data_IF_993921827515
#
_entry.id   IF_993921827515
#
_cell.length_a   1.000
_cell.length_b   1.000
_cell.length_c   1.000
_cell.angle_alpha   90.00
_cell.angle_beta   90.00
_cell.angle_gamma   90.00
#
_symmetry.space_group_name_H-M   'P 1'
#
loop_
_entity.id
_entity.type
_entity.pdbx_description
1 polymer ?
#
# COMPACT_ATOMS: atom_id res chain seq x y z
N UNK A 1 12.95 -21.37 -5.55
CA UNK A 1 12.67 -20.13 -5.29
C UNK A 1 11.33 -19.55 -6.45
N UNK A 2 11.47 -18.35 -7.03
CA UNK A 2 10.79 -17.73 -7.99
C UNK A 2 9.37 -18.64 -8.53
N UNK A 3 10.25 -20.01 -8.92
CA UNK A 3 9.47 -20.75 -10.14
C UNK A 3 8.94 -21.87 -9.33
N UNK A 4 9.28 -22.20 -7.58
CA UNK A 4 8.40 -22.79 -7.00
C UNK A 4 7.20 -22.05 -6.00
N UNK A 5 7.13 -20.67 -6.18
CA UNK A 5 6.76 -19.88 -5.62
C UNK A 5 5.43 -19.60 -6.31
N UNK A 6 5.35 -20.00 -7.47
CA UNK A 6 4.49 -19.48 -8.53
C UNK A 6 4.07 -21.19 -9.34
N UNK A 7 4.83 -21.94 -8.51
CA UNK A 7 4.59 -23.03 -9.22
C UNK A 7 4.70 -23.61 -10.83
N UNK A 8 5.88 -23.10 -11.43
CA UNK A 8 5.97 -23.20 -12.62
C UNK A 8 7.75 -23.80 -13.02
N UNK A 9 8.30 -24.21 -13.99
CA UNK A 9 9.32 -24.61 -14.10
C UNK A 9 9.81 -23.05 -14.40
N UNK A 10 11.72 -23.07 -14.29
CA UNK A 10 12.75 -22.14 -14.28
C UNK A 10 12.34 -21.45 -16.02
N UNK A 11 11.89 -22.15 -17.21
CA UNK A 11 11.64 -22.46 -18.72
C UNK A 11 10.91 -21.05 -18.75
N UNK A 12 9.72 -20.97 -17.87
CA UNK A 12 8.38 -20.18 -17.91
C UNK A 12 8.76 -19.29 -17.60
N UNK A 13 9.45 -18.89 -17.06
CA UNK A 13 10.21 -17.39 -16.05
C UNK A 13 10.70 -16.66 -17.56
N UNK A 14 9.45 -15.70 -18.28
CA UNK A 14 10.19 -15.00 -19.22
C UNK A 14 11.60 -14.01 -18.83
N UNK A 15 10.87 -13.24 -17.77
CA UNK A 15 11.38 -11.38 -17.22
C UNK A 15 10.55 -11.65 -16.02
N UNK A 16 11.38 -10.63 -15.10
CA UNK A 16 11.32 -10.16 -13.95
C UNK A 16 11.60 -8.76 -13.67
N UNK A 17 11.06 -8.09 -13.12
CA UNK A 17 11.35 -6.92 -11.96
C UNK A 17 10.77 -6.88 -10.64
N UNK A 18 12.39 -7.24 -9.60
CA UNK A 18 12.21 -7.46 -8.17
C UNK A 18 12.62 -6.13 -7.59
N UNK A 19 11.60 -5.80 -6.53
CA UNK A 19 12.39 -4.94 -5.42
C UNK A 19 12.84 -5.89 -4.17
N UNK A 20 14.12 -5.58 -3.59
CA UNK A 20 14.53 -5.90 -2.43
C UNK A 20 13.32 -5.35 -1.26
N UNK A 21 13.29 -5.73 -0.41
CA UNK A 21 12.32 -5.97 0.73
C UNK A 21 13.35 -5.99 2.06
N UNK A 22 13.39 -5.55 3.61
CA UNK A 22 13.38 -6.01 4.34
C UNK A 22 12.54 -6.93 4.65
N UNK A 23 13.03 -8.12 5.78
CA UNK A 23 12.08 -9.00 6.26
C UNK A 23 11.71 -8.74 7.74
N UNK A 24 12.44 -8.14 8.38
CA UNK A 24 11.68 -7.33 9.50
C UNK A 24 10.52 -7.17 9.74
N UNK A 25 9.24 -7.27 9.73
CA UNK A 25 7.85 -6.85 10.23
C UNK A 25 7.75 -5.39 11.01
N UNK A 26 7.30 -4.09 10.35
CA UNK A 26 6.46 -3.75 10.72
C UNK A 26 6.40 -3.43 12.20
N UNK A 27 6.39 -2.55 12.95
CA UNK A 27 5.97 -2.18 14.46
C UNK A 27 5.97 -0.90 14.97
N UNK A 28 5.49 -1.32 16.30
CA UNK A 28 5.39 -0.21 17.06
C UNK A 28 6.58 0.09 18.03
N UNK A 29 6.97 1.36 17.87
CA UNK A 29 8.39 1.47 18.95
C UNK A 29 8.34 2.84 19.67
N UNK A 30 9.11 2.85 20.51
CA UNK A 30 9.55 4.20 21.64
C UNK A 30 9.08 3.49 23.03
N UNK A 31 8.90 4.52 23.94
CA UNK A 31 8.74 3.96 25.44
C UNK A 31 7.53 3.57 25.62
N UNK A 32 6.47 4.17 25.00
CA UNK A 32 4.94 4.34 24.82
C UNK A 32 4.50 3.76 23.51
N UNK A 33 5.64 3.14 22.73
CA UNK A 33 4.84 2.35 21.45
C UNK A 33 3.91 3.63 20.72
N UNK A 34 4.47 4.82 20.44
CA UNK A 34 4.06 6.03 20.38
C UNK A 34 4.43 6.29 18.92
N UNK A 35 5.42 5.79 18.09
CA UNK A 35 6.28 5.78 16.76
C UNK A 35 5.66 4.34 16.02
N UNK A 36 5.86 4.32 15.03
CA UNK A 36 5.50 3.68 14.19
C UNK A 36 7.33 3.24 13.14
N UNK A 37 7.64 2.08 13.33
CA UNK A 37 9.00 1.50 12.90
C UNK A 37 8.30 0.99 11.47
N UNK A 38 9.05 0.92 10.42
CA UNK A 38 8.34 0.69 9.24
C UNK A 38 8.98 1.02 7.71
N UNK A 39 9.70 0.36 6.94
CA UNK A 39 10.57 0.52 6.05
C UNK A 39 9.28 0.87 5.11
N UNK A 40 9.36 2.06 4.08
CA UNK A 40 8.35 2.25 2.52
C UNK A 40 7.37 3.40 3.40
N UNK A 41 8.01 4.15 5.04
CA UNK A 41 6.91 5.04 4.53
C UNK A 41 6.71 5.98 3.97
N UNK A 42 7.65 6.61 3.50
CA UNK A 42 7.66 7.27 2.23
C UNK A 42 7.34 6.53 0.95
N UNK A 43 6.06 6.90 0.40
CA UNK A 43 5.39 7.37 0.84
C UNK A 43 3.69 6.41 1.02
N UNK A 44 4.31 5.08 1.31
CA UNK A 44 2.81 4.58 1.56
C UNK A 44 1.92 5.03 2.68
N UNK A 45 2.63 5.76 3.52
CA UNK A 45 2.01 5.94 4.49
C UNK A 45 0.82 6.87 3.97
N UNK A 46 0.68 7.97 3.48
CA UNK A 46 0.23 9.18 2.91
C UNK A 46 -0.77 8.17 1.59
N UNK A 47 -0.52 7.58 0.72
CA UNK A 47 -1.42 6.20 -0.35
C UNK A 47 -2.16 5.19 0.74
N UNK A 48 -2.27 5.09 2.20
CA UNK A 48 -3.16 4.26 2.83
C UNK A 48 -3.76 5.18 2.99
N UNK A 49 -3.51 6.30 3.97
CA UNK A 49 -4.11 7.27 4.55
C UNK A 49 -5.42 7.39 3.58
N UNK A 50 -4.98 8.14 2.37
CA UNK A 50 -5.82 8.62 1.31
C UNK A 50 -6.73 7.54 0.75
N UNK A 51 -6.59 6.18 0.54
CA UNK A 51 -6.97 5.71 0.39
C UNK A 51 -8.24 5.12 0.92
N UNK A 52 -7.57 4.93 2.66
CA UNK A 52 -8.64 4.72 3.72
C UNK A 52 -9.63 6.05 3.91
N UNK A 53 -9.05 7.16 4.22
CA UNK A 53 -10.08 8.20 3.78
C UNK A 53 -11.31 8.58 2.80
N UNK A 54 -10.87 8.05 1.48
CA UNK A 54 -11.34 7.45 0.16
C UNK A 54 -12.89 6.77 0.89
N UNK A 55 -12.26 5.73 1.29
CA UNK A 55 -13.40 4.21 1.58
C UNK A 55 -14.64 4.88 2.89
N UNK A 56 -13.82 5.29 3.56
CA UNK A 56 -14.44 5.86 5.21
C UNK A 56 -15.57 7.16 4.95
N UNK A 57 -14.74 7.97 3.76
CA UNK A 57 -16.09 8.98 2.99
C UNK A 57 -17.38 8.37 2.83
N UNK A 58 -17.26 7.07 2.39
CA UNK A 58 -18.29 6.65 1.46
C UNK A 58 -19.05 5.42 2.39
N UNK A 59 -18.91 5.46 3.40
CA UNK A 59 -19.26 4.30 4.28
C UNK A 59 -20.75 4.17 4.30
N UNK A 60 -21.68 5.11 4.10
CA UNK A 60 -23.13 5.29 4.21
C UNK A 60 -23.62 6.00 2.52
N UNK A 61 -24.84 5.64 2.58
CA UNK A 61 -25.52 5.82 1.20
C UNK A 61 -25.75 7.59 1.34
N UNK A 62 -26.08 7.76 2.18
CA UNK A 62 -25.92 9.25 2.24
C UNK A 62 -24.58 10.21 2.21
N UNK A 63 -23.65 9.83 2.32
CA UNK A 63 -22.55 10.65 2.12
C UNK A 63 -21.81 10.87 0.93
N UNK A 64 -22.63 10.31 0.12
CA UNK A 64 -22.23 10.70 -1.23
C UNK A 64 -23.80 11.42 -2.20
N UNK A 65 -24.89 11.44 -1.36
CA UNK A 65 -26.35 11.70 -2.04
C UNK A 65 -26.17 13.26 -2.27
N UNK A 66 -25.72 14.13 -1.66
CA UNK A 66 -25.58 15.94 -1.70
C UNK A 66 -24.03 16.00 -2.09
N UNK A 67 -23.20 14.91 -2.63
CA UNK A 67 -21.98 15.58 -2.61
C UNK A 67 -21.51 16.15 -4.37
N UNK A 68 -21.44 17.27 -4.56
CA UNK A 68 -21.52 17.82 -6.13
C UNK A 68 -20.04 17.48 -7.09
N UNK A 69 -19.28 17.26 -6.18
CA UNK A 69 -17.63 16.89 -6.58
C UNK A 69 -17.60 15.59 -7.05
N UNK A 70 -16.32 14.85 -8.02
CA UNK A 70 -15.92 13.44 -7.16
C UNK A 70 -14.55 13.49 -6.36
N UNK A 71 -14.69 12.52 -5.51
CA UNK A 71 -13.60 12.18 -4.96
C UNK A 71 -13.17 10.86 -5.08
N UNK A 72 -11.89 11.50 -5.74
CA UNK A 72 -10.86 10.44 -6.49
C UNK A 72 -9.70 10.44 -5.64
N UNK A 73 -8.81 9.32 -5.39
CA UNK A 73 -7.17 9.37 -4.99
C UNK A 73 -6.35 8.63 -6.05
N UNK A 74 -5.45 9.35 -7.05
CA UNK A 74 -4.30 8.72 -7.70
C UNK A 74 -3.10 8.68 -7.25
N UNK A 75 -2.89 7.36 -7.15
CA UNK A 75 -1.59 6.64 -6.67
C UNK A 75 -0.94 6.34 -7.55
N UNK A 76 0.45 7.41 -8.08
CA UNK A 76 1.22 6.96 -9.08
C UNK A 76 2.43 6.19 -8.29
N UNK A 77 3.03 5.62 -9.36
CA UNK A 77 4.72 5.33 -9.42
C UNK A 77 5.10 5.71 -10.18
N UNK A 78 6.81 5.58 -9.52
CA UNK A 78 8.11 6.46 -10.14
C UNK A 78 7.79 8.19 -9.92
N UNK A 79 7.75 8.05 -8.47
CA UNK A 79 7.72 9.54 -7.55
C UNK A 79 9.28 9.78 -7.38
N UNK A 80 9.73 8.78 -6.87
CA UNK A 80 11.00 8.76 -6.21
C UNK A 80 12.33 8.58 -7.44
#
# INVERSE_FOLDING_TARGET
ILSEEMGCTVDQIMEIELNLCDTQPSCLGGAHNEFIYSGRLDNLASSFCALRALIDSCNSLESLLNEPSIRMVALFDNEE
#
